data_IF_677401321410
#
_entry.id   IF_677401321410
#
_cell.length_a   1.000
_cell.length_b   1.000
_cell.length_c   1.000
_cell.angle_alpha   90.00
_cell.angle_beta   90.00
_cell.angle_gamma   90.00
#
_symmetry.space_group_name_H-M   'P 1'
#
loop_
_entity.id
_entity.type
_entity.pdbx_description
1 polymer ?
#
# COMPACT_ATOMS: atom_id res chain seq x y z
N UNK A 1 -22.18 -46.23 -51.14
CA UNK A 1 -23.46 -45.84 -50.29
C UNK A 1 -23.09 -46.60 -48.76
N UNK A 2 -22.17 -46.07 -48.34
CA UNK A 2 -21.87 -46.31 -46.77
C UNK A 2 -22.51 -44.90 -45.76
N UNK A 3 -23.91 -45.33 -45.26
CA UNK A 3 -24.03 -44.59 -44.22
C UNK A 3 -23.36 -44.71 -43.07
N UNK A 4 -21.99 -43.88 -42.25
CA UNK A 4 -21.69 -43.90 -40.93
C UNK A 4 -22.53 -43.35 -40.09
N UNK A 5 -22.88 -44.58 -38.95
CA UNK A 5 -23.86 -44.02 -37.74
C UNK A 5 -23.11 -43.80 -36.68
N UNK A 6 -23.02 -42.27 -36.25
CA UNK A 6 -22.57 -41.87 -35.33
C UNK A 6 -22.93 -42.13 -33.69
N UNK A 7 -22.66 -43.04 -32.84
CA UNK A 7 -23.39 -43.31 -31.56
C UNK A 7 -22.57 -42.31 -30.50
N UNK A 8 -23.55 -40.89 -30.31
CA UNK A 8 -23.02 -40.47 -28.99
C UNK A 8 -23.13 -41.16 -27.87
N UNK A 9 -22.42 -41.75 -27.16
CA UNK A 9 -22.09 -42.85 -25.82
C UNK A 9 -22.63 -41.20 -24.69
N UNK A 10 -23.48 -40.96 -24.39
CA UNK A 10 -24.11 -40.67 -22.91
C UNK A 10 -22.82 -41.40 -22.13
N UNK A 11 -22.50 -40.93 -21.02
CA UNK A 11 -21.91 -40.96 -19.77
C UNK A 11 -23.28 -40.19 -18.96
N UNK A 12 -23.56 -41.33 -18.41
CA UNK A 12 -24.05 -41.28 -16.93
C UNK A 12 -23.59 -41.10 -15.84
N UNK A 13 -22.75 -40.05 -15.80
CA UNK A 13 -22.23 -39.87 -13.63
C UNK A 13 -23.41 -40.62 -13.13
N UNK A 14 -22.92 -41.43 -11.96
CA UNK A 14 -23.62 -41.89 -10.88
C UNK A 14 -23.06 -40.53 -10.17
N UNK A 15 -24.56 -40.46 -9.18
CA UNK A 15 -24.34 -39.39 -7.93
C UNK A 15 -22.95 -40.04 -6.69
N UNK A 16 -22.24 -39.00 -6.66
CA UNK A 16 -20.71 -38.95 -5.25
C UNK A 16 -22.34 -39.21 -4.17
N UNK A 17 -21.23 -40.52 -3.34
CA UNK A 17 -22.08 -40.75 -2.07
C UNK A 17 -20.93 -39.41 -1.38
N UNK A 18 -22.31 -39.35 -0.29
CA UNK A 18 -22.09 -38.28 0.44
C UNK A 18 -21.40 -38.87 1.76
N UNK A 19 -19.95 -38.70 1.82
CA UNK A 19 -19.39 -39.21 2.89
C UNK A 19 -19.71 -38.41 3.97
N UNK A 20 -20.14 -38.57 4.80
CA UNK A 20 -20.37 -38.21 6.27
C UNK A 20 -18.98 -38.08 6.93
N UNK A 21 -18.25 -36.80 7.04
CA UNK A 21 -17.13 -37.20 8.09
C UNK A 21 -17.58 -36.57 9.44
N UNK A 22 -17.40 -37.34 10.29
CA UNK A 22 -17.86 -36.75 11.49
C UNK A 22 -16.25 -35.98 11.83
N UNK A 23 -16.11 -35.16 12.19
CA UNK A 23 -14.90 -33.80 12.98
C UNK A 23 -14.53 -34.84 14.37
N UNK A 24 -13.52 -36.13 14.11
CA UNK A 24 -13.56 -36.31 15.56
C UNK A 24 -12.16 -35.59 15.80
N UNK A 25 -12.24 -34.15 16.75
CA UNK A 25 -10.80 -33.82 16.82
C UNK A 25 -10.82 -33.02 17.59
N UNK A 26 -12.07 -32.63 18.56
CA UNK A 26 -11.85 -32.37 19.60
C UNK A 26 -10.41 -32.28 20.86
N UNK A 27 -9.76 -31.61 20.41
CA UNK A 27 -8.57 -31.74 21.53
C UNK A 27 -8.57 -30.21 22.46
N UNK A 28 -8.92 -29.64 23.61
CA UNK A 28 -9.31 -29.33 25.07
C UNK A 28 -8.27 -28.27 25.10
N UNK A 29 -7.67 -27.31 24.02
CA UNK A 29 -6.70 -26.37 24.23
C UNK A 29 -7.80 -25.17 24.48
N UNK A 30 -7.50 -24.58 25.66
CA UNK A 30 -8.68 -23.10 26.10
C UNK A 30 -8.95 -22.23 24.88
N UNK A 31 -9.60 -22.27 23.96
CA UNK A 31 -9.68 -20.95 22.91
C UNK A 31 -9.05 -19.82 23.54
N UNK A 32 -8.34 -19.73 23.10
CA UNK A 32 -7.48 -18.29 22.93
C UNK A 32 -8.41 -16.97 21.94
N UNK A 33 -9.55 -16.25 22.85
CA UNK A 33 -10.26 -15.24 22.22
C UNK A 33 -9.43 -14.69 21.42
N UNK A 34 -10.41 -14.68 20.38
CA UNK A 34 -9.37 -14.05 18.97
C UNK A 34 -8.95 -12.65 19.31
N UNK A 35 -9.41 -11.67 19.90
CA UNK A 35 -8.47 -10.49 20.75
C UNK A 35 -7.10 -10.43 20.75
N UNK A 36 -6.97 -11.78 21.91
CA UNK A 36 -6.11 -12.29 22.94
C UNK A 36 -5.00 -12.47 21.71
N UNK A 37 -5.56 -13.55 20.74
CA UNK A 37 -4.99 -14.11 19.36
C UNK A 37 -4.10 -12.57 18.95
N UNK A 38 -4.81 -11.54 18.44
CA UNK A 38 -4.35 -10.23 17.45
C UNK A 38 -3.19 -9.87 18.81
N UNK A 39 -3.29 -9.90 19.92
CA UNK A 39 -2.32 -9.05 20.95
C UNK A 39 -0.97 -10.01 20.87
N UNK A 40 -1.30 -11.50 20.87
CA UNK A 40 0.11 -12.31 20.44
C UNK A 40 1.02 -11.55 19.21
N UNK A 41 0.30 -11.71 18.58
CA UNK A 41 0.56 -11.74 16.64
C UNK A 41 1.65 -10.24 16.90
N UNK A 42 0.52 -9.59 17.31
CA UNK A 42 1.02 -7.77 17.45
C UNK A 42 2.89 -7.66 18.35
N UNK A 43 2.71 -8.68 19.53
CA UNK A 43 4.02 -8.50 20.31
C UNK A 43 5.06 -9.50 19.70
N UNK A 44 4.69 -10.31 18.63
CA UNK A 44 5.24 -11.63 18.14
C UNK A 44 6.60 -11.55 17.37
N UNK A 45 7.10 -10.34 17.35
CA UNK A 45 8.13 -10.46 16.55
C UNK A 45 9.32 -9.65 17.40
N UNK A 46 10.32 -10.69 17.13
CA UNK A 46 11.53 -10.10 18.06
C UNK A 46 12.59 -8.79 17.63
N UNK A 47 13.06 -8.48 18.35
CA UNK A 47 14.05 -6.92 17.94
C UNK A 47 14.96 -7.55 17.06
N UNK A 48 15.54 -8.66 17.37
CA UNK A 48 16.25 -9.05 16.49
C UNK A 48 16.00 -9.95 14.83
N UNK A 49 14.55 -9.87 14.61
CA UNK A 49 13.95 -9.84 13.35
C UNK A 49 14.05 -8.58 12.74
N UNK A 50 14.33 -7.86 13.20
CA UNK A 50 13.67 -6.91 12.28
C UNK A 50 14.90 -6.62 11.63
N UNK A 51 15.30 -5.62 10.76
CA UNK A 51 16.06 -5.41 9.58
C UNK A 51 16.09 -4.09 9.45
N UNK A 52 17.27 -3.65 9.25
CA UNK A 52 17.43 -2.25 7.86
C UNK A 52 17.56 -2.05 6.60
N UNK A 53 17.13 -1.39 6.09
CA UNK A 53 17.00 -1.07 4.97
C UNK A 53 17.68 0.37 4.49
N UNK A 54 18.35 0.95 3.50
CA UNK A 54 18.32 2.20 3.27
C UNK A 54 16.56 2.36 2.55
N UNK A 55 16.22 3.90 2.86
CA UNK A 55 14.57 4.17 2.67
C UNK A 55 15.01 5.46 1.68
N UNK A 56 15.04 6.25 2.25
CA UNK A 56 15.46 8.18 1.40
C UNK A 56 16.16 8.66 1.57
N UNK A 57 16.29 9.42 0.55
CA UNK A 57 17.97 10.59 1.18
C UNK A 57 17.27 11.51 1.26
N UNK A 58 17.47 13.05 2.52
CA UNK A 58 16.66 14.04 2.99
C UNK A 58 17.82 14.84 1.37
N UNK A 59 17.51 15.89 1.95
CA UNK A 59 17.91 17.34 1.20
C UNK A 59 19.37 17.80 1.45
N UNK A 60 20.08 16.78 2.84
CA UNK A 60 20.97 17.62 3.09
C UNK A 60 21.98 16.15 2.89
N UNK A 61 21.35 15.64 2.24
CA UNK A 61 22.55 13.63 1.84
C UNK A 61 22.36 12.97 2.64
N UNK A 62 21.25 13.40 3.98
CA UNK A 62 21.59 11.83 5.11
C UNK A 62 20.20 10.78 4.52
N UNK A 63 21.32 9.90 4.52
CA UNK A 63 20.78 8.48 4.56
C UNK A 63 19.62 8.36 5.61
N UNK A 64 17.71 7.85 5.10
CA UNK A 64 17.24 7.36 6.17
C UNK A 64 16.87 6.03 5.98
N UNK A 65 17.10 5.40 7.29
CA UNK A 65 16.84 3.92 7.29
C UNK A 65 15.46 3.54 7.24
N UNK A 66 14.83 2.65 6.92
CA UNK A 66 13.52 1.73 7.28
C UNK A 66 13.55 0.60 7.98
N UNK A 67 13.13 0.36 8.74
CA UNK A 67 12.93 -1.02 9.92
C UNK A 67 12.32 -2.04 8.87
N UNK A 68 12.42 -3.03 8.56
CA UNK A 68 11.17 -4.12 7.94
C UNK A 68 11.27 -5.62 8.71
N UNK A 69 10.14 -6.15 8.18
CA UNK A 69 10.73 -7.80 8.51
C UNK A 69 10.68 -8.57 6.86
N UNK A 70 11.21 -9.57 7.27
CA UNK A 70 11.24 -10.93 6.10
C UNK A 70 9.82 -11.54 5.94
N UNK A 71 9.49 -11.79 4.40
CA UNK A 71 8.39 -12.31 4.80
C UNK A 71 8.15 -14.05 5.20
N UNK A 72 9.22 -14.73 5.28
CA UNK A 72 9.22 -15.84 6.55
C UNK A 72 9.27 -15.60 7.78
N UNK A 73 10.14 -14.87 8.68
CA UNK A 73 9.66 -14.35 9.73
C UNK A 73 8.65 -14.05 10.07
N UNK A 74 7.65 -13.34 9.11
CA UNK A 74 6.04 -13.20 9.15
C UNK A 74 5.87 -15.00 9.37
N UNK A 75 6.02 -15.86 8.05
CA UNK A 75 5.42 -17.21 8.16
C UNK A 75 5.91 -17.88 9.41
N UNK A 76 6.99 -17.34 9.83
CA UNK A 76 7.58 -18.11 10.93
C UNK A 76 7.04 -17.64 12.37
N UNK A 77 6.13 -16.83 12.41
CA UNK A 77 5.29 -16.26 13.49
C UNK A 77 4.35 -16.96 13.55
N UNK A 78 3.46 -17.03 12.46
CA UNK A 78 2.08 -17.48 11.95
C UNK A 78 2.06 -19.14 12.21
N UNK A 79 3.43 -19.98 11.62
CA UNK A 79 3.33 -20.99 12.17
C UNK A 79 3.42 -21.63 13.36
N UNK A 80 4.03 -20.37 14.11
CA UNK A 80 4.41 -20.63 15.85
C UNK A 80 3.07 -20.74 16.36
N UNK A 81 2.10 -19.32 16.46
CA UNK A 81 0.92 -18.52 16.62
C UNK A 81 -0.12 -19.69 16.69
N UNK A 82 -0.64 -19.54 15.15
CA UNK A 82 -1.84 -19.83 14.60
C UNK A 82 -1.45 -21.12 13.71
N UNK A 83 -1.05 -22.14 14.02
CA UNK A 83 -0.89 -23.11 12.97
C UNK A 83 -1.58 -23.82 11.96
N UNK A 84 -2.62 -23.63 12.25
CA UNK A 84 -4.00 -23.56 11.47
C UNK A 84 -4.43 -22.14 10.27
N UNK A 85 -3.02 -21.54 10.02
CA UNK A 85 -3.31 -20.36 9.24
C UNK A 85 -3.64 -20.51 8.09
N UNK A 86 -3.62 -19.71 6.74
CA UNK A 86 -4.16 -20.32 5.82
C UNK A 86 -3.60 -19.22 4.57
N UNK A 87 -2.81 -19.27 3.84
CA UNK A 87 -2.46 -18.16 2.82
C UNK A 87 -2.89 -18.53 1.16
N UNK A 88 -3.44 -18.12 0.22
CA UNK A 88 -4.10 -17.93 -0.96
C UNK A 88 -3.67 -16.48 -1.40
N UNK A 89 -2.69 -16.82 -2.84
CA UNK A 89 -3.02 -15.43 -4.09
C UNK A 89 -4.39 -15.63 -4.43
N UNK A 90 -5.06 -14.19 -3.99
CA UNK A 90 -6.38 -14.14 -4.85
C UNK A 90 -5.83 -13.75 -6.39
N UNK A 91 -5.25 -12.95 -6.48
CA UNK A 91 -4.82 -12.02 -8.01
C UNK A 91 -3.63 -11.52 -8.43
N UNK A 92 -3.74 -11.63 -9.61
CA UNK A 92 -2.37 -11.24 -10.34
C UNK A 92 -2.75 -10.03 -11.25
N UNK A 93 -2.40 -8.77 -11.35
CA UNK A 93 -2.80 -8.27 -12.16
C UNK A 93 -1.33 -7.00 -12.59
N UNK A 94 -1.56 -6.96 -14.13
CA UNK A 94 -0.09 -6.45 -14.65
C UNK A 94 -0.94 -4.80 -14.99
N UNK A 95 -0.34 -3.96 -14.47
CA UNK A 95 -0.35 -2.41 -14.31
C UNK A 95 0.45 -1.36 -15.01
N UNK A 96 0.38 -1.01 -16.25
CA UNK A 96 1.36 -1.11 -17.14
C UNK A 96 2.91 -1.57 -16.85
N UNK A 97 3.89 -1.28 -15.82
CA UNK A 97 5.41 -1.34 -16.13
C UNK A 97 5.33 -2.29 -15.10
N UNK A 98 3.86 -2.60 -13.97
CA UNK A 98 3.98 -3.17 -12.79
C UNK A 98 2.99 -4.13 -12.53
N UNK A 99 3.17 -5.27 -11.85
CA UNK A 99 2.50 -6.31 -11.17
C UNK A 99 1.97 -6.07 -9.97
N UNK A 100 0.44 -6.13 -9.75
CA UNK A 100 -0.10 -5.79 -8.03
C UNK A 100 -0.58 -7.44 -7.77
N UNK A 101 -0.09 -8.18 -7.10
CA UNK A 101 -0.24 -9.68 -6.07
C UNK A 101 -1.35 -9.30 -5.12
N UNK A 102 -2.34 -9.65 -5.59
CA UNK A 102 -3.32 -9.90 -3.95
C UNK A 102 -3.11 -11.32 -3.18
N UNK A 103 -2.75 -10.89 -2.01
CA UNK A 103 -2.84 -12.21 -1.19
C UNK A 103 -3.65 -11.84 -0.16
N UNK A 104 -4.26 -13.41 0.39
CA UNK A 104 -5.02 -13.83 1.32
C UNK A 104 -4.17 -14.48 2.53
N UNK A 105 -4.76 -14.09 3.63
CA UNK A 105 -4.61 -14.61 4.96
C UNK A 105 -6.02 -14.66 5.96
N UNK A 106 -5.87 -16.15 6.15
CA UNK A 106 -6.93 -16.77 7.02
C UNK A 106 -6.22 -17.26 8.55
N UNK A 107 -7.37 -16.64 9.33
CA UNK A 107 -6.59 -16.97 11.18
C UNK A 107 -7.95 -17.40 11.32
N UNK A 108 -8.80 -18.58 12.06
CA UNK A 108 -9.32 -18.29 12.56
C UNK A 108 -10.61 -18.45 12.17
N UNK A 109 -10.60 -18.83 10.64
CA UNK A 109 -11.76 -18.23 9.73
C UNK A 109 -12.07 -16.62 9.33
N UNK A 110 -11.26 -15.60 10.00
CA UNK A 110 -11.15 -14.33 9.78
C UNK A 110 -9.92 -14.56 8.19
N UNK A 111 -10.79 -13.77 7.15
CA UNK A 111 -9.54 -13.65 5.88
C UNK A 111 -9.22 -12.31 5.83
N UNK A 112 -8.27 -11.46 6.06
CA UNK A 112 -7.69 -10.62 5.00
C UNK A 112 -6.71 -10.46 4.05
N UNK A 113 -6.60 -9.64 3.64
CA UNK A 113 -6.54 -9.40 1.85
C UNK A 113 -5.19 -8.32 1.93
N UNK A 114 -3.94 -7.96 1.23
CA UNK A 114 -2.92 -7.69 1.07
C UNK A 114 -2.55 -6.99 -0.11
N UNK A 115 -1.84 -5.90 -0.43
CA UNK A 115 -2.05 -5.89 -2.10
C UNK A 115 -0.10 -5.82 -2.12
N UNK A 116 1.25 -6.33 -2.92
CA UNK A 116 2.20 -5.85 -2.70
C UNK A 116 2.22 -5.30 -4.14
N UNK A 117 3.14 -4.86 -5.10
CA UNK A 117 3.53 -4.31 -6.14
C UNK A 117 4.86 -4.67 -6.33
N UNK A 118 5.50 -4.89 -7.94
CA UNK A 118 6.60 -5.37 -8.67
C UNK A 118 7.05 -5.16 -9.55
N UNK A 119 7.97 -4.86 -10.09
CA UNK A 119 8.55 -4.79 -11.27
C UNK A 119 7.74 -5.75 -12.59
N UNK A 120 6.89 -5.63 -13.40
CA UNK A 120 6.40 -6.48 -14.22
C UNK A 120 7.58 -7.32 -15.21
N UNK A 121 8.67 -6.97 -15.52
CA UNK A 121 9.61 -7.32 -16.43
C UNK A 121 10.71 -8.15 -15.64
N UNK A 122 9.92 -8.86 -14.51
CA UNK A 122 11.08 -9.82 -14.01
C UNK A 122 10.52 -10.41 -12.91
N UNK A 123 10.95 -11.63 -12.75
CA UNK A 123 10.58 -12.91 -12.18
C UNK A 123 10.68 -12.45 -10.32
N UNK A 124 11.46 -11.52 -10.34
CA UNK A 124 12.07 -11.06 -9.36
C UNK A 124 10.88 -10.06 -8.77
N UNK A 125 10.32 -9.36 -9.79
CA UNK A 125 8.98 -8.48 -9.11
C UNK A 125 8.26 -9.28 -8.67
N UNK A 126 7.75 -10.04 -9.51
CA UNK A 126 6.46 -11.02 -9.05
C UNK A 126 6.29 -11.91 -7.58
N UNK A 127 8.07 -11.95 -7.41
CA UNK A 127 8.08 -12.64 -6.11
C UNK A 127 8.31 -11.43 -5.13
N UNK A 128 8.55 -10.60 -5.54
CA UNK A 128 8.45 -9.45 -4.28
C UNK A 128 7.17 -8.97 -4.04
N UNK A 129 6.34 -8.51 -4.94
CA UNK A 129 5.28 -8.22 -4.97
C UNK A 129 4.12 -8.70 -4.03
N UNK A 130 4.29 -10.99 -4.15
CA UNK A 130 3.85 -11.75 -3.33
C UNK A 130 4.11 -11.81 -1.99
N UNK A 131 5.57 -11.53 -1.62
CA UNK A 131 5.94 -11.15 -0.42
C UNK A 131 5.54 -9.91 0.10
N UNK A 132 5.56 -8.59 -0.50
CA UNK A 132 4.65 -7.65 -0.02
C UNK A 132 3.14 -7.72 0.14
N UNK A 133 2.67 -8.64 -1.06
CA UNK A 133 1.10 -8.96 -0.07
C UNK A 133 0.91 -9.41 1.11
N UNK A 134 1.60 -10.49 1.28
CA UNK A 134 1.61 -11.78 2.38
C UNK A 134 2.26 -10.56 3.42
N UNK A 135 3.01 -9.93 3.74
CA UNK A 135 3.06 -9.10 4.52
C UNK A 135 1.66 -7.76 4.99
N UNK A 136 1.80 -7.25 3.71
CA UNK A 136 0.49 -6.31 4.25
C UNK A 136 -0.65 -6.91 5.17
N UNK A 137 -1.33 -8.33 4.42
CA UNK A 137 -2.27 -9.09 5.08
C UNK A 137 -1.59 -9.37 6.56
N UNK A 138 -0.76 -9.75 6.59
CA UNK A 138 -0.63 -10.40 8.14
C UNK A 138 -0.66 -8.67 9.04
N UNK A 139 0.20 -7.66 8.74
CA UNK A 139 -0.35 -6.54 9.18
C UNK A 139 -1.48 -6.24 9.64
N UNK A 140 -2.59 -6.41 9.24
CA UNK A 140 -3.84 -6.34 9.37
C UNK A 140 -4.29 -7.13 10.50
N UNK A 141 -3.99 -7.95 10.71
CA UNK A 141 -3.40 -9.00 11.96
C UNK A 141 -2.97 -8.56 12.83
N UNK A 142 -2.21 -7.39 12.87
CA UNK A 142 -1.41 -7.00 13.78
C UNK A 142 0.08 -7.02 14.03
N UNK A 143 0.34 -7.98 13.36
CA UNK A 143 1.86 -8.35 12.84
C UNK A 143 2.92 -6.89 12.82
N UNK A 144 4.26 -6.83 13.01
CA UNK A 144 4.75 -5.66 12.55
C UNK A 144 3.79 -4.64 12.64
N UNK A 145 2.87 -4.47 12.88
CA UNK A 145 2.16 -3.04 12.72
C UNK A 145 3.12 -1.86 12.91
N UNK A 146 3.39 -1.54 13.24
CA UNK A 146 4.12 -0.58 14.40
C UNK A 146 5.26 -0.19 13.14
N UNK A 147 6.19 -1.12 12.69
CA UNK A 147 6.60 -0.63 11.62
C UNK A 147 6.70 -0.09 10.75
N UNK A 148 5.21 -0.40 9.87
CA UNK A 148 4.15 -0.07 8.53
C UNK A 148 3.83 1.81 8.99
N UNK A 149 3.55 1.83 10.34
CA UNK A 149 2.91 3.39 11.02
C UNK A 149 4.01 4.58 10.03
N UNK A 150 5.72 3.99 10.50
CA UNK A 150 6.62 4.99 10.08
C UNK A 150 6.50 5.03 8.39
N UNK A 151 6.18 3.82 7.45
CA UNK A 151 6.27 4.29 6.47
C UNK A 151 5.45 4.79 5.79
N UNK A 152 4.05 4.86 6.29
CA UNK A 152 2.62 6.02 6.23
C UNK A 152 2.94 7.24 6.63
N UNK A 153 3.71 7.36 7.41
CA UNK A 153 4.56 8.72 8.26
C UNK A 153 4.89 9.72 7.52
N UNK A 154 6.40 8.61 6.27
CA UNK A 154 6.84 9.40 5.84
C UNK A 154 7.07 9.99 4.48
N UNK A 155 5.28 9.45 4.14
CA UNK A 155 4.83 10.52 2.74
C UNK A 155 4.06 11.41 3.29
N UNK A 156 3.24 11.09 4.42
CA UNK A 156 1.87 12.48 4.80
C UNK A 156 2.02 12.76 6.26
N UNK A 157 3.39 12.62 7.09
CA UNK A 157 3.65 13.26 8.15
C UNK A 157 3.83 14.83 7.99
N UNK A 158 4.11 14.91 6.61
CA UNK A 158 3.77 16.38 6.03
C UNK A 158 2.13 16.77 5.77
N UNK A 159 1.43 16.60 5.95
CA UNK A 159 -0.17 16.44 5.78
C UNK A 159 -0.89 16.44 6.95
N UNK A 160 -0.34 15.76 8.67
CA UNK A 160 -0.98 15.81 9.37
C UNK A 160 -0.68 16.33 10.98
N UNK A 161 0.11 17.66 10.76
CA UNK A 161 0.15 18.28 11.78
C UNK A 161 -0.50 19.61 11.49
N UNK A 162 -1.91 19.48 12.12
CA UNK A 162 -2.55 20.64 12.55
C UNK A 162 -2.14 21.17 13.46
N UNK A 163 -2.31 22.54 12.65
CA UNK A 163 -1.43 23.77 13.65
C UNK A 163 -0.03 24.29 13.09
N UNK A 164 -0.02 23.97 11.41
CA UNK A 164 1.13 24.49 11.10
C UNK A 164 1.09 25.85 10.63
N UNK A 165 2.10 26.99 11.07
CA UNK A 165 2.02 28.23 10.43
C UNK A 165 2.43 28.52 9.13
N UNK A 166 2.01 29.21 8.13
CA UNK A 166 1.84 29.38 7.09
C UNK A 166 3.38 29.22 6.47
N UNK A 167 3.58 27.82 5.79
CA UNK A 167 5.29 28.18 5.62
C UNK A 167 5.65 28.55 4.46
N UNK A 168 6.83 29.78 5.25
CA UNK A 168 7.65 30.85 4.11
C UNK A 168 7.75 29.79 3.11
N UNK A 169 7.43 30.84 1.68
CA UNK A 169 7.54 30.42 0.23
C UNK A 169 9.43 29.90 0.33
N UNK A 170 9.41 28.85 -0.86
CA UNK A 170 10.73 28.43 -0.74
C UNK A 170 11.77 29.58 -1.47
N UNK A 171 12.84 29.49 -1.26
CA UNK A 171 13.94 30.58 -1.14
C UNK A 171 14.25 30.52 -2.82
N UNK A 172 14.27 28.82 -3.28
CA UNK A 172 14.55 28.67 -4.70
C UNK A 172 12.88 27.89 -4.73
N UNK A 173 12.03 29.05 -5.85
CA UNK A 173 10.90 28.31 -6.54
C UNK A 173 11.26 27.32 -7.57
N UNK A 174 12.07 27.42 -8.35
CA UNK A 174 12.29 26.69 -9.83
C UNK A 174 12.66 25.30 -9.61
N UNK A 175 11.83 24.59 -10.05
CA UNK A 175 12.54 23.41 -10.36
C UNK A 175 13.71 23.20 -11.16
N UNK A 176 14.38 22.38 -10.21
CA UNK A 176 15.93 21.91 -10.44
C UNK A 176 16.53 20.40 -11.57
N UNK A 177 14.78 19.77 -11.77
CA UNK A 177 14.91 18.08 -12.47
C UNK A 177 13.57 18.06 -13.07
N UNK A 178 13.53 17.44 -14.02
CA UNK A 178 11.73 17.10 -14.77
C UNK A 178 11.41 16.58 -13.52
N UNK A 179 11.58 15.56 -12.44
CA UNK A 179 11.23 14.55 -11.15
C UNK A 179 10.73 16.05 -10.42
N UNK A 180 11.22 17.07 -10.11
CA UNK A 180 10.68 18.15 -8.86
C UNK A 180 9.89 19.11 -9.71
N UNK A 181 9.25 19.00 -10.67
CA UNK A 181 8.18 20.02 -11.88
C UNK A 181 7.56 19.63 -10.79
N UNK A 182 5.83 20.74 -11.12
CA UNK A 182 5.24 20.64 -10.72
C UNK A 182 4.28 19.39 -10.96
N UNK A 183 3.55 18.80 -10.61
CA UNK A 183 2.62 17.72 -10.99
C UNK A 183 1.10 17.98 -11.55
N UNK A 184 0.98 17.09 -12.66
CA UNK A 184 -0.40 17.12 -12.93
C UNK A 184 -1.50 17.03 -11.77
N UNK A 185 -1.39 16.73 -10.60
CA UNK A 185 -2.33 16.88 -9.85
C UNK A 185 -2.50 18.13 -8.71
N UNK A 186 -1.20 18.98 -8.78
CA UNK A 186 -1.21 19.87 -8.01
C UNK A 186 -1.41 20.83 -9.25
N UNK A 187 -1.24 20.48 -10.56
CA UNK A 187 -1.59 21.98 -11.29
C UNK A 187 -3.22 21.91 -11.76
N UNK A 188 -3.82 20.64 -11.64
CA UNK A 188 -5.24 20.75 -11.72
C UNK A 188 -5.99 21.61 -10.67
N UNK A 189 -5.19 20.87 -9.19
CA UNK A 189 -6.07 21.83 -8.22
C UNK A 189 -5.60 23.42 -8.07
N UNK A 190 -4.45 23.80 -8.26
CA UNK A 190 -4.27 24.69 -8.25
C UNK A 190 -5.09 25.94 -9.28
N UNK A 191 -5.52 25.18 -10.77
CA UNK A 191 -6.26 25.82 -11.73
C UNK A 191 -7.78 25.67 -11.13
N UNK A 192 -7.92 24.76 -9.74
CA UNK A 192 -9.59 24.63 -9.37
C UNK A 192 -9.78 25.39 -8.24
N UNK A 193 -8.57 25.82 -7.63
CA UNK A 193 -8.86 26.89 -6.48
C UNK A 193 -8.90 28.37 -7.42
N UNK A 194 -8.16 28.44 -8.11
CA UNK A 194 -7.60 29.55 -8.82
C UNK A 194 -9.26 30.18 -9.35
N UNK A 195 -9.54 29.22 -10.16
CA UNK A 195 -11.28 29.85 -10.63
C UNK A 195 -12.31 29.64 -9.97
N UNK A 196 -12.13 29.15 -8.56
CA UNK A 196 -13.09 29.54 -7.24
C UNK A 196 -13.04 30.75 -6.98
N UNK A 197 -12.02 30.99 -6.75
CA UNK A 197 -11.30 32.29 -6.33
C UNK A 197 -11.50 33.64 -6.89
N UNK A 198 -11.84 33.31 -8.28
CA UNK A 198 -12.08 33.94 -9.75
C UNK A 198 -10.53 34.81 -9.95
N UNK A 199 -9.47 34.09 -10.09
CA UNK A 199 -8.16 34.61 -9.80
C UNK A 199 -7.07 33.51 -11.23
N UNK A 200 -6.58 34.37 -12.15
CA UNK A 200 -5.66 34.01 -12.68
C UNK A 200 -4.55 32.66 -12.13
N UNK A 201 -4.43 31.71 -12.50
CA UNK A 201 -3.31 30.92 -11.88
C UNK A 201 -1.83 31.21 -11.98
N UNK A 202 -1.45 31.58 -13.03
CA UNK A 202 -0.33 32.28 -13.49
C UNK A 202 0.07 33.69 -13.14
N UNK A 203 -0.62 34.21 -12.56
CA UNK A 203 -0.47 35.40 -12.25
C UNK A 203 -0.50 35.41 -10.20
N UNK A 204 -1.50 34.82 -10.01
CA UNK A 204 -0.78 34.15 -8.59
C UNK A 204 0.48 33.56 -8.31
N UNK A 205 0.99 33.02 -9.41
CA UNK A 205 2.56 32.00 -9.19
C UNK A 205 3.32 32.91 -9.85
N UNK A 206 3.14 34.10 -10.40
CA UNK A 206 4.05 35.09 -11.21
C UNK A 206 4.09 35.95 -9.76
N UNK A 207 3.44 36.44 -9.12
CA UNK A 207 3.11 37.49 -7.97
C UNK A 207 4.33 36.96 -6.73
N UNK A 208 3.59 35.37 -6.91
CA UNK A 208 4.62 34.88 -5.55
C UNK A 208 5.99 34.36 -5.77
N UNK A 209 6.20 34.03 -6.65
CA UNK A 209 7.50 33.43 -7.21
C UNK A 209 8.07 34.23 -8.32
N UNK A 210 7.72 34.82 -8.87
CA UNK A 210 8.06 36.02 -10.46
C UNK A 210 8.82 35.06 -11.10
N UNK A 211 8.05 33.36 -11.46
CA UNK A 211 8.17 32.43 -12.48
C UNK A 211 6.70 31.43 -13.08
N UNK A 212 6.90 31.24 -13.99
CA UNK A 212 5.59 30.10 -14.59
C UNK A 212 4.99 29.07 -13.77
N UNK A 213 3.92 28.81 -13.81
CA UNK A 213 3.62 27.87 -13.21
C UNK A 213 3.81 26.67 -13.89
N UNK A 214 4.18 26.13 -14.90
CA UNK A 214 4.65 25.41 -15.23
C UNK A 214 6.51 25.11 -15.28
N UNK A 215 7.54 25.70 -14.29
CA UNK A 215 8.88 25.82 -14.14
C UNK A 215 8.49 25.90 -12.44
N UNK A 216 7.89 25.94 -11.79
CA UNK A 216 7.75 25.97 -10.48
C UNK A 216 8.02 24.56 -9.71
N UNK A 217 9.02 24.31 -8.91
CA UNK A 217 8.70 22.94 -7.98
C UNK A 217 7.93 22.26 -7.61
N UNK A 218 7.50 21.00 -7.50
CA UNK A 218 6.14 20.46 -6.40
C UNK A 218 5.96 21.46 -5.28
N UNK A 219 7.14 21.54 -4.88
CA UNK A 219 7.02 21.93 -3.06
C UNK A 219 6.54 23.70 -3.00
N UNK A 220 6.78 24.66 -4.49
CA UNK A 220 6.50 25.92 -4.40
C UNK A 220 4.92 25.67 -4.94
N UNK A 221 4.55 24.57 -5.84
CA UNK A 221 3.02 24.54 -6.16
C UNK A 221 2.65 23.92 -4.70
N UNK A 222 2.92 23.41 -4.00
CA UNK A 222 2.38 23.06 -3.01
C UNK A 222 2.41 24.45 -1.93
N UNK A 223 3.26 24.98 -1.52
CA UNK A 223 2.72 26.45 -0.92
C UNK A 223 1.49 27.43 -1.78
N UNK A 224 2.17 27.38 -3.11
CA UNK A 224 1.16 28.03 -3.46
C UNK A 224 -0.32 27.60 -3.25
N UNK A 225 -0.93 25.86 -3.37
CA UNK A 225 -2.31 25.81 -2.74
C UNK A 225 -2.73 25.93 -1.62
N UNK A 226 -1.59 25.62 -0.50
CA UNK A 226 -1.53 26.22 0.90
C UNK A 226 -2.50 27.73 0.66
N UNK A 227 -1.85 28.84 -0.17
CA UNK A 227 -1.75 30.08 0.05
C UNK A 227 -3.58 30.25 -0.88
N UNK A 228 -3.89 29.91 -1.70
CA UNK A 228 -5.41 29.75 -2.41
C UNK A 228 -6.06 29.09 -1.50
N UNK A 229 -5.66 28.05 -0.65
CA UNK A 229 -7.02 27.43 0.21
C UNK A 229 -7.30 28.51 1.47
N UNK A 230 -5.82 29.10 2.23
CA UNK A 230 -6.07 30.59 3.18
C UNK A 230 -7.03 31.69 2.44
N UNK A 231 -6.79 31.76 1.33
CA UNK A 231 -7.73 33.00 0.49
C UNK A 231 -9.01 32.67 0.46
N UNK A 232 -9.40 31.08 0.58
CA UNK A 232 -10.77 30.52 0.21
C UNK A 232 -11.29 30.96 1.55
N UNK A 233 -11.14 30.56 2.58
CA UNK A 233 -11.20 30.17 4.17
C UNK A 233 -11.34 31.84 4.45
N UNK A 234 -11.09 32.68 4.21
CA UNK A 234 -11.13 34.04 4.21
C UNK A 234 -12.16 35.10 3.44
N UNK A 235 -12.81 34.22 2.70
CA UNK A 235 -14.12 34.48 1.74
C UNK A 235 -15.05 34.32 2.68
#
# INVERSE_FOLDING_TARGET
MNANSNQHASIKLAPAAQTSVTPAHQQSGAEIGFSALLKRLSEGIRKGDVKQREGWRDRNGQTHYVDYVEWHVVADLLDRIVPDWSHAVRNIVQIGDFVAVTAAITINGVTREGVGTGPADSETGIKKAEHDALKRAAVKFGVARDLYRDEDGSNDSASRSGNRAPTAPPRDPLAKTLADLISPKQLALINRLAKTLKLDPEAACREMYQANLSEISRRAASALIERLNVALQEQ
#
